data_IF_959456258826
#
_entry.id   IF_959456258826
#
_cell.length_a   1.000
_cell.length_b   1.000
_cell.length_c   1.000
_cell.angle_alpha   90.00
_cell.angle_beta   90.00
_cell.angle_gamma   90.00
#
_symmetry.space_group_name_H-M   'P 1'
#
loop_
_entity.id
_entity.type
_entity.pdbx_description
1 polymer ?
#
# COMPACT_ATOMS: atom_id res chain seq x y z
N UNK A 1 -38.37 36.74 37.11
CA UNK A 1 -38.50 35.45 36.85
C UNK A 1 -37.44 34.63 36.20
N UNK A 2 -37.05 33.74 37.24
CA UNK A 2 -35.62 32.74 36.27
C UNK A 2 -34.52 33.12 35.30
N UNK A 3 -33.47 33.25 35.13
CA UNK A 3 -32.48 32.97 34.26
C UNK A 3 -31.95 31.86 34.97
N UNK A 4 -31.79 30.40 33.66
CA UNK A 4 -31.78 29.48 34.38
C UNK A 4 -29.61 29.21 34.06
N UNK A 5 -29.12 29.27 35.07
CA UNK A 5 -27.61 29.15 35.06
C UNK A 5 -27.13 27.62 34.29
N UNK A 6 -26.31 26.76 33.96
CA UNK A 6 -26.22 26.02 33.57
C UNK A 6 -24.63 25.54 33.57
N UNK A 7 -23.95 25.07 35.13
CA UNK A 7 -23.27 24.99 35.22
C UNK A 7 -22.37 23.62 34.47
N UNK A 8 -20.86 23.72 34.12
CA UNK A 8 -20.46 22.87 33.31
C UNK A 8 -19.76 21.36 34.34
N UNK A 9 -19.83 20.34 33.66
CA UNK A 9 -19.07 18.88 34.16
C UNK A 9 -18.07 18.64 32.97
N UNK A 10 -16.79 19.01 32.85
CA UNK A 10 -16.27 18.59 31.77
C UNK A 10 -14.81 17.31 32.35
N UNK A 11 -15.14 16.21 32.19
CA UNK A 11 -14.70 14.59 32.62
C UNK A 11 -13.44 14.80 32.23
N UNK A 12 -12.26 15.31 32.54
CA UNK A 12 -10.96 15.19 32.81
C UNK A 12 -10.51 13.69 32.46
N UNK A 13 -10.68 12.84 31.46
CA UNK A 13 -9.17 11.76 31.13
C UNK A 13 -7.61 11.81 31.50
N UNK A 14 -7.35 11.16 32.57
CA UNK A 14 -6.25 11.31 32.97
C UNK A 14 -5.57 10.44 31.67
N UNK A 15 -4.53 10.94 31.23
CA UNK A 15 -3.58 9.78 30.28
C UNK A 15 -2.73 8.60 31.48
N UNK A 16 -3.20 7.57 30.84
CA UNK A 16 -2.66 6.20 32.25
C UNK A 16 -1.41 6.08 31.45
N UNK A 17 -0.21 6.48 32.23
CA UNK A 17 1.24 6.39 32.23
C UNK A 17 1.68 4.42 31.59
N UNK A 18 2.06 4.26 30.60
CA UNK A 18 2.48 2.80 30.58
C UNK A 18 4.13 2.84 30.70
N UNK A 19 4.55 1.71 31.51
CA UNK A 19 5.60 1.88 32.05
C UNK A 19 6.50 1.38 30.65
N UNK A 20 7.38 1.78 30.57
CA UNK A 20 8.43 1.55 29.62
C UNK A 20 9.75 0.65 30.11
N UNK A 21 9.58 -0.70 29.13
CA UNK A 21 10.58 -1.74 29.70
C UNK A 21 12.23 -1.75 29.78
N UNK A 22 13.00 -2.12 30.42
CA UNK A 22 14.53 -1.37 30.61
C UNK A 22 15.25 -2.25 29.62
N UNK A 23 16.72 -2.09 29.28
CA UNK A 23 17.81 -2.75 28.22
C UNK A 23 18.14 -3.69 29.41
N UNK A 24 18.09 -5.01 28.19
CA UNK A 24 18.88 -5.75 28.72
C UNK A 24 20.64 -5.67 28.49
N UNK A 25 21.15 -5.93 29.95
CA UNK A 25 22.83 -5.63 30.09
C UNK A 25 23.32 -6.93 29.46
N UNK A 26 24.37 -6.68 28.70
CA UNK A 26 25.36 -7.73 28.39
C UNK A 26 26.24 -7.96 29.33
N UNK A 27 26.40 -9.29 29.57
CA UNK A 27 27.72 -10.03 29.88
C UNK A 27 27.67 -11.63 30.85
N UNK A 28 28.11 -12.51 29.74
CA UNK A 28 28.51 -13.52 30.70
C UNK A 28 28.77 -14.60 29.47
N UNK A 29 30.45 -15.02 29.51
CA UNK A 29 31.00 -16.25 28.67
C UNK A 29 30.51 -17.18 29.75
N UNK A 30 30.42 -18.42 29.28
CA UNK A 30 30.44 -20.05 29.66
C UNK A 30 29.86 -21.31 28.89
N UNK A 31 30.24 -21.33 27.38
CA UNK A 31 30.96 -22.53 27.20
C UNK A 31 30.02 -24.14 27.58
N UNK A 32 30.10 -24.76 26.37
CA UNK A 32 29.47 -26.34 25.44
C UNK A 32 28.93 -27.11 26.49
N UNK A 33 27.95 -27.57 25.59
CA UNK A 33 27.48 -28.77 25.36
C UNK A 33 26.85 -29.29 24.00
N UNK A 34 27.34 -30.15 23.64
CA UNK A 34 26.98 -30.52 22.25
C UNK A 34 26.04 -32.06 22.18
N UNK A 35 24.91 -32.02 20.97
CA UNK A 35 24.13 -33.53 21.32
C UNK A 35 23.36 -33.01 19.93
N UNK A 36 23.19 -34.09 19.28
CA UNK A 36 22.52 -33.63 18.00
C UNK A 36 21.41 -34.25 17.75
N UNK A 37 20.52 -32.86 17.58
CA UNK A 37 19.39 -33.39 17.41
C UNK A 37 18.64 -33.02 15.88
N UNK A 38 18.63 -34.49 15.45
CA UNK A 38 18.75 -34.63 13.71
C UNK A 38 16.94 -34.19 13.42
N UNK A 39 16.34 -33.15 13.03
CA UNK A 39 15.39 -32.64 12.69
C UNK A 39 15.55 -33.18 11.08
N UNK A 40 14.88 -33.76 10.83
CA UNK A 40 13.86 -35.05 9.52
C UNK A 40 13.33 -33.22 9.19
N UNK A 41 14.01 -33.15 7.72
CA UNK A 41 13.74 -32.28 6.66
C UNK A 41 12.87 -33.22 6.01
N UNK A 42 11.23 -32.61 6.50
CA UNK A 42 10.00 -32.25 5.02
C UNK A 42 10.23 -31.96 4.35
N UNK A 43 10.89 -32.26 3.10
CA UNK A 43 10.81 -31.57 1.71
C UNK A 43 9.27 -31.40 1.72
N UNK A 44 8.95 -30.11 2.01
CA UNK A 44 7.77 -29.64 1.69
C UNK A 44 7.87 -29.20 -0.44
N UNK A 45 7.44 -30.35 -0.98
CA UNK A 45 7.29 -30.17 -2.08
C UNK A 45 6.00 -28.71 -2.04
N UNK A 46 6.44 -27.64 -2.40
CA UNK A 46 5.47 -26.57 -3.24
C UNK A 46 5.16 -27.39 -4.78
N UNK A 47 4.50 -27.41 -4.83
CA UNK A 47 3.77 -27.78 -6.02
C UNK A 47 4.07 -25.81 -6.86
N UNK A 48 5.17 -26.01 -7.99
CA UNK A 48 5.05 -24.55 -8.71
C UNK A 48 3.99 -24.30 -9.49
N UNK A 49 2.64 -24.24 -9.41
CA UNK A 49 1.63 -23.76 -10.43
C UNK A 49 2.38 -23.03 -11.10
N UNK A 50 3.20 -23.38 -12.49
CA UNK A 50 3.01 -22.83 -13.77
C UNK A 50 2.14 -21.84 -14.71
N UNK A 51 1.85 -20.73 -13.97
CA UNK A 51 0.72 -20.12 -14.54
C UNK A 51 1.48 -20.15 -16.16
N UNK A 52 1.13 -20.78 -17.28
CA UNK A 52 1.13 -20.60 -18.69
C UNK A 52 0.59 -19.08 -18.90
N UNK A 53 1.53 -17.67 -18.98
CA UNK A 53 0.70 -17.21 -20.31
C UNK A 53 1.43 -17.66 -21.26
N UNK A 54 -0.31 -17.32 -22.09
CA UNK A 54 -0.20 -17.70 -23.99
C UNK A 54 -0.43 -16.49 -24.38
N UNK A 55 0.86 -15.50 -24.87
CA UNK A 55 0.96 -14.45 -25.52
C UNK A 55 1.36 -14.78 -26.79
N UNK A 56 0.09 -15.24 -27.87
CA UNK A 56 0.57 -15.15 -29.37
C UNK A 56 1.24 -14.12 -29.95
N UNK A 57 1.91 -14.40 -30.26
CA UNK A 57 3.35 -13.26 -31.76
C UNK A 57 2.44 -12.96 -32.82
N UNK A 58 2.22 -12.17 -33.52
CA UNK A 58 2.10 -11.97 -34.86
C UNK A 58 3.67 -10.97 -34.91
N UNK A 59 4.56 -11.42 -36.27
CA UNK A 59 5.75 -11.19 -36.91
C UNK A 59 5.86 -9.82 -37.61
N UNK A 60 7.07 -9.02 -37.52
CA UNK A 60 7.33 -8.48 -38.83
C UNK A 60 6.38 -6.86 -39.52
N UNK A 61 7.51 -5.79 -38.61
CA UNK A 61 7.75 -4.67 -40.37
C UNK A 61 8.97 -3.83 -39.95
N UNK A 62 9.63 -3.57 -40.70
CA UNK A 62 10.95 -2.57 -41.17
C UNK A 62 10.48 -1.54 -40.65
N UNK A 63 11.50 -0.69 -40.02
CA UNK A 63 12.06 0.62 -39.84
C UNK A 63 11.52 1.33 -41.25
N UNK A 64 11.52 3.14 -41.53
CA UNK A 64 13.24 3.94 -41.14
C UNK A 64 13.04 4.91 -40.25
N UNK A 65 13.95 5.63 -40.13
CA UNK A 65 14.31 6.73 -39.49
C UNK A 65 14.02 7.58 -40.39
N UNK A 66 14.12 8.98 -39.53
CA UNK A 66 14.73 10.30 -39.27
C UNK A 66 13.30 11.67 -38.82
N UNK A 67 13.61 12.45 -37.74
CA UNK A 67 13.44 13.42 -37.23
C UNK A 67 13.47 13.83 -35.99
N UNK A 68 14.20 14.97 -35.45
CA UNK A 68 13.76 15.24 -33.74
C UNK A 68 12.46 15.84 -33.57
N UNK A 69 11.42 14.97 -32.94
CA UNK A 69 10.63 15.52 -31.90
C UNK A 69 10.78 14.83 -30.60
N UNK A 70 10.70 15.81 -29.48
CA UNK A 70 10.74 15.42 -28.24
C UNK A 70 9.33 14.58 -27.96
N UNK A 71 9.11 13.23 -28.33
CA UNK A 71 8.06 12.11 -28.21
C UNK A 71 8.28 11.52 -27.25
N UNK A 72 7.48 11.86 -26.18
CA UNK A 72 7.06 10.99 -25.14
C UNK A 72 6.52 9.97 -25.32
N UNK A 73 7.61 8.87 -24.98
CA UNK A 73 7.18 7.39 -25.31
C UNK A 73 5.78 6.79 -25.09
N UNK A 74 4.73 6.66 -26.23
CA UNK A 74 3.42 6.19 -26.24
C UNK A 74 3.52 4.96 -25.32
N UNK A 75 3.33 4.52 -24.38
CA UNK A 75 3.52 2.70 -23.60
C UNK A 75 4.09 1.98 -24.28
N UNK A 76 4.35 1.08 -23.41
CA UNK A 76 4.42 0.58 -21.85
C UNK A 76 5.68 0.31 -20.96
N UNK A 77 6.21 0.01 -19.79
CA UNK A 77 4.98 -0.16 -18.27
C UNK A 77 4.73 0.79 -18.15
N UNK A 78 4.03 0.75 -17.43
CA UNK A 78 3.14 1.57 -15.97
C UNK A 78 3.81 0.29 -14.80
N UNK A 79 3.87 1.29 -13.63
CA UNK A 79 4.63 0.45 -12.71
C UNK A 79 3.14 -0.06 -12.30
N UNK A 80 2.09 0.15 -12.58
CA UNK A 80 1.07 -0.55 -12.08
C UNK A 80 0.78 -2.05 -12.76
N UNK A 81 1.08 -3.08 -12.81
CA UNK A 81 1.69 -4.22 -13.59
C UNK A 81 1.31 -5.28 -12.67
N UNK A 82 0.52 -6.76 -12.67
CA UNK A 82 0.63 -7.38 -11.70
C UNK A 82 1.87 -8.33 -11.00
N UNK A 83 2.82 -8.34 -11.68
CA UNK A 83 3.96 -8.83 -10.94
C UNK A 83 4.47 -7.72 -10.04
N UNK A 84 4.71 -6.58 -10.68
CA UNK A 84 4.76 -5.33 -9.75
C UNK A 84 3.97 -5.63 -8.41
N UNK A 85 3.00 -5.52 -8.43
CA UNK A 85 1.84 -5.82 -7.52
C UNK A 85 2.01 -6.79 -6.59
N UNK A 86 2.59 -8.02 -7.33
CA UNK A 86 2.56 -9.48 -6.21
C UNK A 86 4.05 -9.20 -5.76
N UNK A 87 5.03 -8.31 -6.15
CA UNK A 87 6.26 -8.26 -5.42
C UNK A 87 5.93 -7.23 -4.52
N UNK A 88 5.14 -6.45 -4.56
CA UNK A 88 4.73 -5.56 -3.29
C UNK A 88 4.45 -6.23 -2.13
N UNK A 89 3.09 -7.11 -2.11
CA UNK A 89 2.94 -8.32 -1.78
C UNK A 89 3.55 -8.96 -1.03
N UNK A 90 4.77 -9.39 -1.53
CA UNK A 90 5.86 -9.79 -0.88
C UNK A 90 6.51 -9.36 0.19
N UNK A 91 6.23 -7.97 0.47
CA UNK A 91 7.08 -6.95 0.92
C UNK A 91 8.71 -6.57 0.26
N UNK A 92 8.45 -6.91 -1.07
CA UNK A 92 9.32 -6.65 -1.83
C UNK A 92 9.22 -5.05 -2.64
N UNK A 93 10.62 -4.02 -2.48
CA UNK A 93 10.08 -2.92 -3.60
C UNK A 93 9.76 -3.06 -5.42
N UNK A 94 8.90 -2.98 -6.09
CA UNK A 94 8.89 -2.71 -6.70
C UNK A 94 9.79 -2.55 -7.87
N UNK A 95 10.57 -1.54 -7.81
CA UNK A 95 11.88 -1.19 -8.32
C UNK A 95 13.16 -1.36 -7.40
N UNK A 96 14.80 -1.31 -7.68
CA UNK A 96 15.42 -1.81 -7.46
C UNK A 96 16.22 -0.38 -6.87
N UNK A 97 15.61 0.72 -7.52
CA UNK A 97 16.49 1.61 -7.87
C UNK A 97 15.58 2.82 -7.08
N UNK A 98 16.33 4.09 -6.09
CA UNK A 98 15.75 5.19 -5.50
C UNK A 98 15.32 6.38 -6.15
N UNK A 99 14.53 6.75 -6.83
CA UNK A 99 13.93 7.76 -7.69
C UNK A 99 14.06 9.33 -7.18
N UNK A 100 13.80 8.91 -5.45
CA UNK A 100 14.07 10.32 -5.14
C UNK A 100 15.39 10.70 -5.15
N UNK A 101 16.38 9.61 -4.75
CA UNK A 101 17.75 9.81 -4.04
C UNK A 101 18.51 10.25 -6.06
N UNK A 102 17.75 9.63 -6.79
CA UNK A 102 18.16 9.94 -8.12
C UNK A 102 17.93 11.12 -8.63
N UNK A 103 16.87 11.77 -8.65
CA UNK A 103 16.59 13.51 -8.53
C UNK A 103 17.39 14.10 -7.66
N UNK A 104 17.42 14.20 -6.28
CA UNK A 104 18.50 14.66 -5.32
C UNK A 104 17.01 15.05 -4.49
N UNK A 105 16.26 14.64 -4.20
CA UNK A 105 14.74 15.21 -3.78
C UNK A 105 14.26 14.33 -2.82
N UNK A 106 14.21 15.13 -1.50
CA UNK A 106 13.82 14.21 -0.56
C UNK A 106 12.47 13.74 -0.74
N UNK A 107 11.66 12.59 0.13
CA UNK A 107 10.80 11.64 0.17
C UNK A 107 9.42 12.73 0.36
N UNK A 108 9.57 13.76 0.53
CA UNK A 108 8.50 14.61 1.00
C UNK A 108 8.10 15.71 0.25
N UNK A 109 9.18 15.51 -0.82
CA UNK A 109 8.88 16.45 -2.00
C UNK A 109 7.99 15.88 -3.09
N UNK A 110 6.46 16.04 -2.55
CA UNK A 110 5.23 16.10 -3.65
C UNK A 110 4.95 17.26 -4.83
N UNK A 111 5.78 18.31 -4.68
CA UNK A 111 5.39 19.15 -5.65
C UNK A 111 5.75 18.71 -6.92
N UNK A 112 4.50 18.67 -8.01
CA UNK A 112 5.10 18.14 -9.62
C UNK A 112 6.28 19.51 -9.96
N UNK A 113 6.43 20.44 -9.97
CA UNK A 113 6.67 21.87 -9.92
C UNK A 113 8.48 21.49 -9.62
N UNK A 114 8.64 21.49 -8.40
CA UNK A 114 9.93 20.80 -7.92
C UNK A 114 10.88 19.29 -8.46
N UNK A 115 9.96 18.39 -9.15
CA UNK A 115 10.44 17.31 -9.20
C UNK A 115 10.70 17.51 -10.98
N UNK A 116 9.72 18.55 -11.14
CA UNK A 116 10.12 18.84 -13.31
C UNK A 116 11.68 19.41 -12.94
N UNK A 117 11.17 20.31 -12.11
CA UNK A 117 13.03 21.47 -12.00
C UNK A 117 13.95 20.54 -11.66
N UNK A 118 13.88 19.85 -10.61
CA UNK A 118 15.31 19.05 -10.58
C UNK A 118 15.43 18.04 -12.20
N UNK A 119 14.24 16.99 -12.20
CA UNK A 119 14.30 16.35 -13.79
C UNK A 119 15.31 17.29 -14.58
N UNK A 120 14.91 18.31 -14.73
CA UNK A 120 15.99 18.93 -15.75
C UNK A 120 17.12 19.62 -15.52
N UNK A 121 17.52 19.79 -14.42
CA UNK A 121 18.99 20.49 -13.57
C UNK A 121 19.25 18.81 -13.85
N UNK A 122 19.12 17.25 -13.60
CA UNK A 122 19.74 16.71 -13.75
C UNK A 122 20.01 15.92 -14.92
N UNK A 123 19.35 15.90 -16.12
CA UNK A 123 19.35 15.72 -17.66
C UNK A 123 20.38 16.50 -17.83
N UNK A 124 20.95 18.18 -17.80
CA UNK A 124 21.94 18.97 -17.96
C UNK A 124 22.93 18.58 -17.69
N UNK A 125 22.51 18.20 -16.01
CA UNK A 125 24.17 17.47 -15.46
C UNK A 125 24.57 16.31 -16.46
N UNK A 126 23.75 15.29 -16.52
CA UNK A 126 24.05 13.96 -16.99
C UNK A 126 24.60 14.42 -19.06
N UNK A 127 24.46 15.79 -19.56
CA UNK A 127 24.82 15.69 -20.75
C UNK A 127 26.15 16.63 -20.38
N UNK A 128 25.92 17.40 -19.98
CA UNK A 128 27.32 18.17 -19.37
C UNK A 128 28.86 17.70 -18.88
N UNK A 129 28.16 16.58 -18.64
CA UNK A 129 29.26 15.26 -18.62
C UNK A 129 29.77 14.59 -19.66
N UNK A 130 30.73 14.52 -20.15
CA UNK A 130 31.63 13.92 -21.03
C UNK A 130 31.90 12.37 -20.62
N UNK A 131 30.96 11.65 -20.48
CA UNK A 131 30.94 10.41 -20.21
C UNK A 131 30.29 9.04 -21.72
N UNK A 132 30.82 8.27 -21.72
CA UNK A 132 30.62 7.11 -22.71
C UNK A 132 28.69 7.45 -23.21
N UNK A 133 28.91 7.55 -24.46
CA UNK A 133 27.04 7.39 -24.73
C UNK A 133 26.38 6.39 -24.54
N UNK A 134 27.03 5.41 -24.12
CA UNK A 134 26.03 4.33 -23.77
C UNK A 134 25.52 4.35 -22.08
N UNK A 135 26.47 4.55 -21.52
CA UNK A 135 26.07 5.18 -19.96
C UNK A 135 25.39 6.79 -20.33
N UNK A 136 25.94 7.52 -20.71
CA UNK A 136 25.07 8.95 -20.78
C UNK A 136 23.14 8.39 -21.18
N UNK A 137 23.04 7.35 -21.99
CA UNK A 137 21.61 6.83 -22.72
C UNK A 137 21.11 6.12 -21.88
N UNK A 138 21.81 5.34 -20.92
CA UNK A 138 21.41 4.32 -19.65
C UNK A 138 21.09 5.30 -18.40
N UNK A 139 21.47 6.00 -17.94
CA UNK A 139 21.07 7.23 -17.12
C UNK A 139 19.88 8.24 -17.21
N UNK A 140 20.05 8.63 -18.60
CA UNK A 140 18.87 9.49 -19.19
C UNK A 140 17.69 8.57 -19.08
N UNK A 141 17.79 7.23 -19.63
CA UNK A 141 16.69 6.34 -19.41
C UNK A 141 16.34 6.26 -18.25
N UNK A 142 16.58 6.09 -16.96
CA UNK A 142 16.67 6.13 -15.96
C UNK A 142 16.20 7.45 -15.31
N UNK A 143 16.56 8.53 -15.63
CA UNK A 143 15.80 9.19 -15.51
C UNK A 143 14.49 9.95 -15.79
N UNK A 144 14.44 9.31 -17.24
CA UNK A 144 13.13 9.38 -17.50
C UNK A 144 11.90 8.78 -17.12
N UNK A 145 12.63 7.27 -16.85
CA UNK A 145 11.26 6.39 -15.40
C UNK A 145 11.36 7.15 -14.26
N UNK A 146 12.16 7.63 -13.79
CA UNK A 146 11.87 8.22 -12.01
C UNK A 146 11.05 9.30 -12.37
N UNK A 147 11.06 10.35 -13.61
CA UNK A 147 10.69 11.33 -13.49
C UNK A 147 8.66 10.91 -14.01
N UNK A 148 8.48 10.23 -14.81
CA UNK A 148 7.20 9.77 -15.19
C UNK A 148 6.80 8.94 -14.01
N UNK A 149 7.09 7.99 -12.81
CA UNK A 149 6.65 7.63 -11.68
C UNK A 149 6.56 8.70 -10.68
N UNK A 150 7.57 9.52 -10.69
CA UNK A 150 6.93 10.50 -9.95
C UNK A 150 6.17 11.79 -10.17
N UNK A 151 6.06 12.20 -11.36
CA UNK A 151 4.81 12.77 -11.58
C UNK A 151 3.67 12.50 -11.60
N UNK A 152 3.41 11.40 -11.79
CA UNK A 152 2.18 10.59 -12.08
C UNK A 152 1.58 10.22 -10.32
N UNK A 153 0.55 11.08 -9.56
CA UNK A 153 0.17 10.80 -8.47
C UNK A 153 -0.46 9.27 -7.75
N UNK A 154 -0.65 8.70 -8.98
CA UNK A 154 -1.16 7.18 -9.15
C UNK A 154 0.15 6.11 -8.73
N UNK A 155 1.40 6.89 -9.78
CA UNK A 155 2.69 5.37 -9.88
C UNK A 155 3.06 6.03 -8.63
N UNK A 156 3.13 6.87 -8.36
CA UNK A 156 3.86 7.73 -7.08
C UNK A 156 3.67 7.13 -5.92
N UNK A 157 2.32 6.83 -5.50
CA UNK A 157 1.74 6.22 -4.70
C UNK A 157 1.80 4.75 -4.05
N UNK A 158 1.78 3.75 -6.00
CA UNK A 158 2.13 2.72 -5.97
C UNK A 158 3.92 2.55 -5.21
N UNK A 159 4.92 3.35 -5.83
CA UNK A 159 6.24 3.40 -5.87
C UNK A 159 6.20 3.84 -3.88
N UNK A 160 5.36 4.77 -3.54
CA UNK A 160 6.12 5.04 -2.36
C UNK A 160 5.32 3.91 -1.02
N UNK A 161 4.67 3.29 -1.72
CA UNK A 161 3.86 2.02 -0.78
C UNK A 161 4.48 1.30 -0.95
N UNK A 162 5.19 1.01 -2.04
CA UNK A 162 6.13 -0.70 -1.95
C UNK A 162 7.24 0.10 -1.21
N UNK A 163 7.46 1.23 -1.28
CA UNK A 163 8.79 1.39 -0.10
C UNK A 163 8.68 1.00 1.48
N UNK A 164 7.48 1.95 1.87
CA UNK A 164 6.86 1.37 2.70
C UNK A 164 6.50 0.31 3.47
N UNK A 165 6.24 -0.67 2.86
CA UNK A 165 6.43 -1.93 3.05
C UNK A 165 7.18 -2.81 3.03
N UNK A 166 8.25 -2.63 2.44
CA UNK A 166 9.69 -3.31 2.10
C UNK A 166 10.42 -2.77 3.51
N UNK A 167 10.12 -1.90 4.16
CA UNK A 167 10.45 -1.19 5.23
C UNK A 167 9.88 -1.70 6.17
N UNK A 168 8.67 -2.21 6.60
CA UNK A 168 8.32 -2.82 7.56
C UNK A 168 6.82 -3.93 6.92
N UNK A 169 7.76 -5.28 6.75
CA UNK A 169 6.81 -6.22 6.42
C UNK A 169 5.71 -6.96 7.44
N UNK A 170 5.96 -6.59 8.29
CA UNK A 170 4.68 -6.91 9.34
C UNK A 170 3.41 -6.25 9.80
N UNK A 171 3.44 -5.10 9.15
CA UNK A 171 2.15 -4.23 9.62
C UNK A 171 2.05 -4.30 7.61
N UNK A 172 0.37 -4.47 7.64
CA UNK A 172 0.00 -3.92 6.30
C UNK A 172 0.14 -2.86 6.42
N UNK A 173 0.33 -1.67 5.50
CA UNK A 173 -0.31 -0.35 4.91
C UNK A 173 -0.99 -0.21 3.90
N UNK A 174 -2.12 0.63 4.20
CA UNK A 174 -3.12 0.88 2.56
C UNK A 174 -2.09 1.83 1.80
N UNK A 175 -2.45 1.71 0.04
CA UNK A 175 -1.28 2.99 -0.39
C UNK A 175 -1.67 4.04 -0.22
N UNK A 176 -3.32 4.47 0.23
CA UNK A 176 -3.61 5.49 0.36
C UNK A 176 -3.52 6.20 1.53
N UNK A 177 -2.49 5.91 2.42
CA UNK A 177 -2.51 5.85 3.88
C UNK A 177 -0.66 6.43 4.02
N UNK A 178 -0.02 5.99 2.93
CA UNK A 178 1.00 6.18 2.67
C UNK A 178 1.36 7.60 1.71
N UNK A 179 0.00 8.08 0.95
CA UNK A 179 0.02 9.00 0.03
C UNK A 179 -0.90 10.06 0.90
N UNK A 180 -0.55 11.00 1.17
CA UNK A 180 -1.57 12.30 1.58
C UNK A 180 -1.71 12.84 0.40
N UNK A 181 -2.02 12.83 -1.02
CA UNK A 181 -2.20 13.75 -2.24
C UNK A 181 -3.64 13.42 -1.61
N UNK A 182 -4.52 14.60 -1.07
CA UNK A 182 -5.43 15.00 -0.83
C UNK A 182 -6.59 13.93 -1.50
N UNK A 183 -6.76 12.41 -0.65
CA UNK A 183 -7.70 12.08 -1.35
C UNK A 183 -9.29 12.78 -2.02
N UNK A 184 -9.47 12.78 -2.98
CA UNK A 184 -10.73 13.45 -3.89
C UNK A 184 -11.72 14.06 -2.93
N UNK A 185 -11.65 15.42 -2.96
CA UNK A 185 -13.13 16.18 -2.83
C UNK A 185 -14.29 15.89 -4.16
N UNK A 186 -14.54 14.41 -3.41
CA UNK A 186 -15.50 13.88 -4.50
C UNK A 186 -16.48 14.01 -3.13
N UNK A 187 -17.74 13.72 -4.01
CA UNK A 187 -18.78 13.84 -2.82
C UNK A 187 -18.60 12.29 -2.88
N UNK A 188 -19.20 11.88 -1.31
CA UNK A 188 -19.17 10.92 -0.91
C UNK A 188 -19.75 9.57 -1.71
N UNK A 189 -19.17 8.49 -1.59
CA UNK A 189 -19.90 7.21 -2.53
C UNK A 189 -21.58 7.50 -2.19
N UNK A 190 -22.63 7.62 -3.48
CA UNK A 190 -23.68 7.40 -3.24
C UNK A 190 -24.09 5.79 -2.23
N UNK A 191 -25.25 6.08 -0.97
CA UNK A 191 -25.43 5.81 0.01
C UNK A 191 -25.79 4.23 -0.79
N UNK A 192 -25.01 3.21 -1.05
CA UNK A 192 -25.30 1.76 -1.59
C UNK A 192 -27.26 1.43 -0.58
N UNK A 193 -28.40 1.33 -1.41
CA UNK A 193 -29.32 0.80 -0.93
C UNK A 193 -29.66 -0.77 -0.11
N UNK A 194 -29.41 -0.29 1.25
CA UNK A 194 -29.83 -1.40 1.91
C UNK A 194 -30.26 -2.42 1.73
N UNK A 195 -29.66 -3.78 1.31
CA UNK A 195 -30.48 -5.18 0.93
C UNK A 195 -30.83 -5.57 2.31
N UNK A 196 -32.17 -4.36 2.73
CA UNK A 196 -33.21 -4.64 3.89
C UNK A 196 -33.84 -5.75 3.30
N UNK A 197 -33.90 -6.50 2.63
CA UNK A 197 -35.43 -7.16 2.72
C UNK A 197 -35.36 -9.16 3.14
N UNK A 198 -34.32 -9.57 3.31
CA UNK A 198 -34.20 -10.62 3.60
C UNK A 198 -34.08 -10.52 5.52
N UNK A 199 -33.17 -9.57 5.80
CA UNK A 199 -32.73 -9.42 7.49
C UNK A 199 -33.94 -8.65 7.76
N UNK A 200 -34.85 -7.93 7.15
CA UNK A 200 -36.04 -7.51 7.82
C UNK A 200 -36.81 -8.73 8.48
N UNK A 201 -37.45 -9.83 7.66
CA UNK A 201 -37.93 -10.65 7.03
C UNK A 201 -37.49 -11.62 8.45
N UNK A 202 -36.54 -12.14 8.59
CA UNK A 202 -35.90 -12.83 9.70
C UNK A 202 -35.67 -12.23 11.28
N UNK A 203 -35.71 -10.74 11.05
CA UNK A 203 -36.27 -9.85 12.25
C UNK A 203 -37.55 -10.49 13.02
N UNK A 204 -38.62 -10.04 12.14
CA UNK A 204 -39.98 -9.96 12.17
C UNK A 204 -40.13 -12.07 12.96
N UNK A 205 -40.10 -13.05 11.89
CA UNK A 205 -39.83 -14.28 12.56
C UNK A 205 -39.62 -14.64 14.24
N UNK A 206 -38.01 -13.75 14.34
CA UNK A 206 -37.75 -14.14 15.68
C UNK A 206 -38.60 -13.32 16.57
N UNK A 207 -38.99 -12.12 16.36
CA UNK A 207 -39.80 -11.21 17.21
C UNK A 207 -41.23 -11.80 17.54
N UNK A 208 -41.83 -12.44 16.64
CA UNK A 208 -42.89 -13.10 16.65
C UNK A 208 -43.15 -14.80 17.87
N UNK A 209 -42.03 -15.12 16.75
CA UNK A 209 -41.62 -16.02 18.42
C UNK A 209 -41.06 -15.85 19.56
N UNK A 210 -40.90 -14.53 19.78
CA UNK A 210 -40.43 -14.48 20.89
C UNK A 210 -41.88 -14.12 21.98
N UNK A 211 -42.93 -13.31 20.91
CA UNK A 211 -43.62 -12.98 21.56
C UNK A 211 -45.07 -14.47 21.54
N UNK A 212 -44.96 -15.11 21.15
CA UNK A 212 -45.37 -16.80 21.36
C UNK A 212 -44.94 -17.20 22.33
N UNK A 213 -43.83 -17.33 22.34
CA UNK A 213 -43.10 -18.23 23.71
C UNK A 213 -43.59 -17.01 25.22
N UNK A 214 -43.58 -16.37 24.86
CA UNK A 214 -44.38 -15.19 26.17
C UNK A 214 -45.73 -15.34 26.31
N UNK A 215 -46.80 -15.62 25.74
CA UNK A 215 -47.80 -15.88 25.73
C UNK A 215 -47.92 -17.59 25.96
N UNK A 216 -47.19 -18.18 25.07
CA UNK A 216 -47.32 -19.85 25.93
C UNK A 216 -47.22 -19.98 27.04
N UNK A 217 -46.00 -19.15 27.61
CA UNK A 217 -45.51 -19.59 28.90
C UNK A 217 -46.70 -19.24 29.85
N UNK A 218 -47.23 -17.74 29.81
CA UNK A 218 -47.90 -17.20 30.38
C UNK A 218 -49.40 -18.22 30.94
N UNK A 219 -50.01 -18.99 29.56
CA UNK A 219 -51.34 -19.51 29.34
C UNK A 219 -50.67 -21.14 29.96
N UNK A 220 -49.84 -21.34 29.94
CA UNK A 220 -49.39 -23.09 30.62
C UNK A 220 -49.53 -22.66 31.94
N UNK A 221 -48.87 -21.62 32.42
CA UNK A 221 -48.16 -21.57 34.44
C UNK A 221 -50.13 -20.60 34.79
N UNK A 222 -51.36 -20.24 34.23
CA UNK A 222 -52.46 -19.94 34.31
C UNK A 222 -53.36 -21.13 34.29
N UNK A 223 -53.08 -22.35 33.23
CA UNK A 223 -53.49 -23.37 33.44
C UNK A 223 -53.14 -24.81 34.72
N UNK A 224 -52.23 -24.53 34.87
CA UNK A 224 -51.12 -24.95 35.86
C UNK A 224 -51.63 -25.09 37.44
#
# INVERSE_FOLDING_TARGET
>A
MAAVTTTSAAVSLSPKSFPTPPPPKTNATTTFSSSPFCFATKRSRRSISLIRNSSDVPAETTAPVTNSEIEVPEGPPSLISALNVERALRGIPITDVDYYALLGLPRSCRAEQVITGAYKTKVDDVLSRELEEEEVKEKLELLKEAYRVLSSAQERRLYDWSMSRSENPDRYVWPFEVDETRTSIGDPPPEEPEDVGPTRLVGYFFLGWLVLSFVMSIALNVIQ
#
